data_IF_681071862945
#
_entry.id   IF_681071862945
#
_cell.length_a   1.000
_cell.length_b   1.000
_cell.length_c   1.000
_cell.angle_alpha   90.00
_cell.angle_beta   90.00
_cell.angle_gamma   90.00
#
_symmetry.space_group_name_H-M   'P 1'
#
loop_
_entity.id
_entity.type
_entity.pdbx_description
1 polymer ?
#
# COMPACT_ATOMS: atom_id res chain seq x y z
N UNK A 1 6.68 -14.02 -21.50
CA UNK A 1 5.23 -13.11 -20.55
C UNK A 1 5.80 -13.04 -19.69
N UNK A 2 5.82 -12.36 -18.55
CA UNK A 2 6.08 -11.97 -17.35
C UNK A 2 5.14 -11.30 -16.85
N UNK A 3 3.84 -11.56 -16.01
CA UNK A 3 2.71 -10.67 -16.32
C UNK A 3 2.67 -10.14 -14.38
N UNK A 4 3.57 -10.83 -13.80
CA UNK A 4 3.88 -10.35 -12.15
C UNK A 4 5.11 -9.51 -12.10
N UNK A 5 4.32 -8.98 -11.15
CA UNK A 5 5.73 -7.62 -10.68
C UNK A 5 5.64 -7.85 -8.89
N UNK A 6 6.87 -7.17 -8.40
CA UNK A 6 6.54 -7.10 -7.27
C UNK A 6 6.76 -5.69 -6.61
N UNK A 7 6.14 -4.92 -5.55
CA UNK A 7 6.21 -3.62 -4.93
C UNK A 7 6.57 -4.31 -3.21
N UNK A 8 7.51 -3.18 -3.01
CA UNK A 8 7.91 -2.46 -1.53
C UNK A 8 7.79 -1.13 -1.02
N UNK A 9 6.85 -0.98 -0.35
CA UNK A 9 7.03 0.66 -0.16
C UNK A 9 6.58 0.83 1.27
N UNK A 10 7.37 2.38 1.36
CA UNK A 10 6.79 2.65 3.38
C UNK A 10 6.23 4.03 3.28
N UNK A 11 5.27 4.16 3.63
CA UNK A 11 4.07 5.33 3.96
C UNK A 11 4.73 6.29 5.53
N UNK A 12 4.33 7.55 5.40
CA UNK A 12 4.58 8.29 6.68
C UNK A 12 3.73 9.36 6.18
N UNK A 13 2.91 9.56 7.90
CA UNK A 13 1.60 10.31 7.76
C UNK A 13 1.23 10.86 9.03
N UNK A 14 0.53 11.85 9.39
CA UNK A 14 -0.22 12.17 10.44
C UNK A 14 -1.70 12.99 10.01
N UNK A 15 -2.95 13.06 10.70
CA UNK A 15 -3.63 14.03 10.53
C UNK A 15 -3.58 14.85 11.53
N UNK A 16 -3.31 16.32 11.77
CA UNK A 16 -2.60 17.13 12.79
C UNK A 16 -3.57 18.69 12.26
N UNK A 17 -4.26 18.96 13.38
CA UNK A 17 -4.70 20.38 13.22
C UNK A 17 -3.45 21.44 12.49
N UNK A 18 -2.48 21.73 13.46
CA UNK A 18 -1.30 22.19 13.44
C UNK A 18 0.00 21.41 12.77
N UNK A 19 0.72 22.19 12.39
CA UNK A 19 2.45 21.00 11.53
C UNK A 19 3.20 20.97 13.29
N UNK A 20 2.97 22.30 14.04
CA UNK A 20 3.39 21.66 15.66
C UNK A 20 3.19 20.49 15.97
N UNK A 21 1.61 20.01 16.26
CA UNK A 21 0.92 18.86 16.44
C UNK A 21 0.84 17.85 15.31
N UNK A 22 1.94 17.95 14.38
CA UNK A 22 2.10 16.96 13.26
C UNK A 22 2.70 15.61 14.13
N UNK A 23 2.82 14.65 13.94
CA UNK A 23 3.63 13.40 14.88
C UNK A 23 3.37 12.04 13.46
N UNK A 24 4.61 12.48 12.39
CA UNK A 24 4.17 11.30 11.75
C UNK A 24 4.12 9.70 12.25
N UNK A 25 3.31 9.26 11.40
CA UNK A 25 3.28 7.26 11.64
C UNK A 25 3.54 6.81 10.54
N UNK A 26 4.38 6.09 10.75
CA UNK A 26 5.21 5.33 9.60
C UNK A 26 4.58 3.53 9.59
N UNK A 27 4.65 3.53 8.51
CA UNK A 27 4.15 1.99 7.65
C UNK A 27 4.90 1.58 6.57
N UNK A 28 5.46 0.64 6.66
CA UNK A 28 6.12 -0.29 5.33
C UNK A 28 4.70 -1.56 5.13
N UNK A 29 5.11 -1.83 3.36
CA UNK A 29 4.35 -3.02 3.00
C UNK A 29 4.90 -3.47 1.97
N UNK A 30 4.80 -4.72 1.43
CA UNK A 30 4.88 -4.95 0.32
C UNK A 30 3.77 -5.72 -0.77
N UNK A 31 3.72 -5.86 -1.93
CA UNK A 31 2.47 -6.15 -2.54
C UNK A 31 3.24 -7.07 -4.36
N UNK A 32 2.27 -7.50 -4.12
CA UNK A 32 1.97 -8.59 -5.50
C UNK A 32 1.21 -7.76 -6.63
N UNK A 33 1.78 -7.77 -8.07
CA UNK A 33 1.27 -6.82 -9.14
C UNK A 33 0.64 -7.68 -10.45
N UNK A 34 -0.48 -7.63 -10.71
CA UNK A 34 -0.60 -9.16 -11.69
C UNK A 34 -1.47 -8.21 -12.94
N UNK A 35 -0.75 -8.49 -13.98
CA UNK A 35 -1.38 -7.90 -15.34
C UNK A 35 -2.44 -8.67 -15.84
N UNK A 36 -3.74 -8.21 -15.51
CA UNK A 36 -4.16 -9.86 -16.15
C UNK A 36 -4.91 -9.30 -17.43
N UNK A 37 -5.91 -10.12 -17.96
CA UNK A 37 -6.41 -10.13 -19.59
C UNK A 37 -7.08 -8.69 -19.28
N UNK A 38 -7.74 -8.27 -18.26
CA UNK A 38 -8.83 -7.83 -17.75
C UNK A 38 -8.70 -6.38 -17.41
N UNK A 39 -7.36 -5.94 -17.11
CA UNK A 39 -6.49 -5.17 -16.40
C UNK A 39 -5.75 -5.49 -14.76
N UNK A 40 -4.90 -4.32 -14.37
CA UNK A 40 -4.01 -4.88 -13.66
C UNK A 40 -5.02 -4.97 -12.25
N UNK A 41 -4.08 -5.56 -11.38
CA UNK A 41 -4.34 -6.31 -9.77
C UNK A 41 -3.08 -5.83 -8.89
N UNK A 42 -4.02 -5.50 -7.61
CA UNK A 42 -2.76 -5.15 -6.68
C UNK A 42 -3.33 -6.06 -5.41
N UNK A 43 -2.50 -6.85 -4.63
CA UNK A 43 -2.12 -7.19 -3.66
C UNK A 43 -1.31 -6.99 -2.36
N UNK A 44 -1.18 -6.14 -1.59
CA UNK A 44 -0.91 -5.48 -0.53
C UNK A 44 -0.80 -5.80 0.84
N UNK A 45 0.32 -6.06 1.55
CA UNK A 45 0.31 -6.22 2.68
C UNK A 45 1.31 -5.26 3.38
N UNK A 46 0.40 -4.56 4.00
CA UNK A 46 1.12 -3.92 4.69
C UNK A 46 0.95 -3.60 6.52
N UNK A 47 2.40 -3.04 7.53
CA UNK A 47 2.36 -2.64 9.18
C UNK A 47 2.46 -1.60 9.35
N UNK A 48 1.86 -0.67 10.06
CA UNK A 48 2.46 0.61 10.71
C UNK A 48 3.40 0.07 11.92
N UNK A 49 4.21 0.57 12.13
CA UNK A 49 5.28 0.60 13.30
C UNK A 49 4.74 0.34 14.35
N UNK A 50 3.94 1.37 14.90
CA UNK A 50 2.64 1.60 16.37
C UNK A 50 1.69 0.26 16.31
N UNK A 51 1.51 -0.43 15.42
CA UNK A 51 0.35 -0.97 14.96
C UNK A 51 0.38 -2.64 15.09
N UNK A 52 -0.09 -3.18 15.47
CA UNK A 52 0.42 -4.94 15.61
C UNK A 52 -0.34 -5.66 15.10
N UNK A 53 -1.42 -5.09 13.96
CA UNK A 53 -2.20 -5.70 12.86
C UNK A 53 -1.49 -5.62 11.13
N UNK A 54 -1.65 -6.58 10.62
CA UNK A 54 -1.23 -6.26 9.15
C UNK A 54 -2.50 -6.19 8.54
N UNK A 55 -2.32 -5.07 7.93
CA UNK A 55 -3.66 -5.02 7.05
C UNK A 55 -3.56 -5.03 5.38
N UNK A 56 -4.18 -5.89 5.11
CA UNK A 56 -4.55 -6.74 3.48
C UNK A 56 -5.45 -5.93 2.65
N UNK A 57 -4.94 -5.10 1.79
CA UNK A 57 -5.58 -4.24 0.68
C UNK A 57 -5.52 -5.21 -0.94
N UNK A 58 -6.84 -5.16 -1.39
CA UNK A 58 -6.56 -5.60 -2.84
C UNK A 58 -7.43 -4.51 -3.60
N UNK A 59 -6.44 -4.21 -4.66
CA UNK A 59 -6.90 -3.57 -5.67
C UNK A 59 -7.11 -3.73 -7.09
N UNK A 60 -8.14 -3.01 -8.05
CA UNK A 60 -8.07 -3.26 -9.25
C UNK A 60 -8.59 -2.21 -10.31
N UNK A 61 -7.76 -2.26 -11.10
CA UNK A 61 -7.87 -0.68 -12.15
C UNK A 61 -8.47 -1.27 -13.57
N UNK A 62 -9.64 -1.17 -13.61
CA UNK A 62 -10.28 -1.24 -15.21
C UNK A 62 -10.07 -0.53 -16.00
N UNK A 63 -9.51 -0.81 -17.22
CA UNK A 63 -9.23 0.34 -18.37
C UNK A 63 -10.61 0.13 -19.38
N UNK A 64 -11.19 1.85 -19.45
CA UNK A 64 -12.34 1.59 -19.63
C UNK A 64 -12.14 2.66 -21.26
#
# INVERSE_FOLDING_TARGET
INNWGGAIFSDAGDAADTVEAFRARVGWGGGLRWRSPVGPLALDFARGRSQPSTLVHFSIAVAF
#
